data_IF_619608330063
#
_entry.id   IF_619608330063
#
_cell.length_a   1.000
_cell.length_b   1.000
_cell.length_c   1.000
_cell.angle_alpha   90.00
_cell.angle_beta   90.00
_cell.angle_gamma   90.00
#
_symmetry.space_group_name_H-M   'P 1'
#
loop_
_entity.id
_entity.type
_entity.pdbx_description
1 polymer ?
#
# COMPACT_ATOMS: atom_id res chain seq x y z
N UNK A 1 9.44 -5.13 -33.80
CA UNK A 1 8.65 -5.79 -32.59
C UNK A 1 8.45 -4.34 -31.84
N UNK A 2 6.60 -4.47 -32.23
CA UNK A 2 6.41 -3.54 -31.21
C UNK A 2 7.00 -3.37 -29.70
N UNK A 3 6.86 -2.10 -28.91
CA UNK A 3 7.46 -2.28 -27.40
C UNK A 3 6.20 -1.46 -26.55
N UNK A 4 5.96 -2.28 -25.58
CA UNK A 4 5.09 -2.44 -24.53
C UNK A 4 5.35 -2.08 -23.43
N UNK A 5 4.73 -1.26 -22.50
CA UNK A 5 4.51 -1.04 -20.95
C UNK A 5 4.13 -2.29 -20.72
N UNK A 6 3.94 -2.75 -19.65
CA UNK A 6 3.05 -4.00 -19.13
C UNK A 6 3.15 -3.79 -17.49
N UNK A 7 2.27 -3.27 -16.97
CA UNK A 7 2.00 -2.91 -15.57
C UNK A 7 1.82 -4.19 -14.63
N UNK A 8 2.02 -4.33 -13.69
CA UNK A 8 1.90 -6.19 -13.12
C UNK A 8 1.48 -5.60 -11.40
N UNK A 9 0.51 -5.93 -11.14
CA UNK A 9 0.33 -6.59 -9.57
C UNK A 9 1.04 -7.39 -9.07
N UNK A 10 1.06 -7.35 -7.54
CA UNK A 10 2.09 -8.39 -6.65
C UNK A 10 1.39 -9.24 -6.48
N UNK A 11 0.07 -8.98 -5.47
CA UNK A 11 -0.30 -9.94 -4.42
C UNK A 11 -1.61 -10.74 -5.20
N UNK A 12 -1.28 -11.55 -5.38
CA UNK A 12 -2.68 -12.80 -6.25
C UNK A 12 -1.94 -12.81 -7.50
N UNK A 13 -1.28 -11.55 -8.18
CA UNK A 13 -0.73 -11.99 -9.68
C UNK A 13 0.51 -11.98 -9.83
N UNK A 14 1.52 -11.77 -9.48
CA UNK A 14 2.85 -12.34 -9.59
C UNK A 14 3.37 -12.89 -8.78
N UNK A 15 2.81 -12.87 -7.18
CA UNK A 15 2.87 -13.61 -6.31
C UNK A 15 1.86 -14.23 -5.63
N UNK A 16 2.26 -15.44 -5.08
CA UNK A 16 0.71 -15.69 -4.25
C UNK A 16 1.25 -15.83 -2.53
N UNK A 17 2.65 -16.08 -2.93
CA UNK A 17 3.39 -15.46 -1.20
C UNK A 17 4.37 -15.09 -1.47
N UNK A 18 5.13 -14.49 -0.83
CA UNK A 18 6.40 -13.55 -0.41
C UNK A 18 7.78 -14.94 -0.42
N UNK A 19 7.29 -16.25 -0.16
CA UNK A 19 8.35 -17.61 -0.02
C UNK A 19 8.03 -18.07 -1.26
N UNK A 20 8.07 -17.99 -2.41
CA UNK A 20 7.51 -18.61 -3.33
C UNK A 20 7.33 -17.79 -4.73
N UNK A 21 8.58 -17.51 -5.24
CA UNK A 21 8.01 -17.02 -6.42
C UNK A 21 8.08 -17.74 -7.56
N UNK A 22 7.90 -17.76 -8.64
CA UNK A 22 7.70 -18.58 -10.03
C UNK A 22 8.55 -18.28 -10.95
N UNK A 23 10.08 -19.03 -10.55
CA UNK A 23 10.72 -18.78 -11.83
C UNK A 23 11.07 -18.64 -12.94
N UNK A 24 9.76 -19.21 -13.67
CA UNK A 24 9.58 -18.92 -14.60
C UNK A 24 9.05 -17.97 -15.39
N UNK A 25 8.27 -17.71 -14.56
CA UNK A 25 7.47 -16.07 -14.77
C UNK A 25 8.47 -14.68 -14.76
N UNK A 26 9.09 -14.61 -13.51
CA UNK A 26 10.36 -14.49 -14.01
C UNK A 26 10.97 -13.77 -15.06
N UNK A 27 11.97 -15.37 -15.35
CA UNK A 27 12.44 -15.41 -16.21
C UNK A 27 11.64 -15.05 -17.79
N UNK A 28 10.82 -15.06 -17.91
CA UNK A 28 9.95 -14.67 -19.02
C UNK A 28 9.82 -12.85 -18.75
N UNK A 29 9.26 -12.51 -17.65
CA UNK A 29 9.32 -10.76 -17.56
C UNK A 29 10.82 -10.26 -17.72
N UNK A 30 12.20 -10.58 -17.61
CA UNK A 30 13.07 -10.47 -17.79
C UNK A 30 13.49 -10.96 -19.13
N UNK A 31 12.50 -11.48 -19.93
CA UNK A 31 13.41 -12.01 -21.08
C UNK A 31 12.66 -10.78 -21.97
N UNK A 32 11.33 -10.54 -21.78
CA UNK A 32 10.42 -9.41 -22.54
C UNK A 32 11.12 -7.52 -22.33
N UNK A 33 11.96 -7.68 -21.06
CA UNK A 33 12.16 -6.46 -20.66
C UNK A 33 13.65 -6.54 -21.45
N UNK A 34 14.60 -7.78 -21.97
CA UNK A 34 15.41 -7.96 -23.09
C UNK A 34 15.08 -7.47 -24.68
N UNK A 35 13.92 -7.61 -24.56
CA UNK A 35 13.22 -7.38 -25.76
C UNK A 35 13.14 -6.08 -26.17
N UNK A 36 13.58 -5.38 -24.69
CA UNK A 36 12.65 -3.54 -24.90
C UNK A 36 11.26 -3.49 -24.43
N UNK A 37 11.16 -4.48 -23.85
CA UNK A 37 9.25 -3.64 -23.30
C UNK A 37 10.15 -3.29 -21.72
N UNK A 38 8.77 -2.39 -21.54
CA UNK A 38 8.99 -1.91 -20.42
C UNK A 38 8.17 -2.58 -19.37
N UNK A 39 8.60 -2.96 -18.13
CA UNK A 39 7.88 -3.58 -16.87
C UNK A 39 7.87 -2.57 -15.74
N UNK A 40 6.55 -2.67 -15.71
CA UNK A 40 6.50 -1.89 -13.65
C UNK A 40 5.61 -2.51 -13.21
N UNK A 41 5.98 -2.31 -12.26
CA UNK A 41 4.98 -2.48 -11.02
C UNK A 41 4.21 -1.88 -10.17
N UNK A 42 2.65 -2.02 -10.25
CA UNK A 42 1.84 -1.34 -9.17
C UNK A 42 1.02 -2.57 -8.26
N UNK A 43 1.36 -1.61 -7.07
CA UNK A 43 1.10 -2.48 -5.90
C UNK A 43 0.34 -2.09 -4.47
N UNK A 44 -0.76 -2.58 -3.66
CA UNK A 44 -1.09 -1.75 -2.89
C UNK A 44 0.12 -1.90 -1.57
N UNK A 45 1.15 -2.51 -2.05
CA UNK A 45 2.86 -2.61 -0.87
C UNK A 45 2.55 -1.41 -0.61
N UNK A 46 3.52 -1.11 0.78
CA UNK A 46 4.80 -0.56 0.52
C UNK A 46 6.13 -0.60 -0.36
N UNK A 47 7.19 0.54 -0.53
CA UNK A 47 8.29 -0.10 -1.26
C UNK A 47 8.95 -0.91 -0.31
N UNK A 48 9.30 -0.80 0.93
CA UNK A 48 10.06 -1.53 1.80
C UNK A 48 9.69 -3.28 1.15
N UNK A 49 8.28 -4.04 1.04
CA UNK A 49 7.83 -4.81 0.83
C UNK A 49 7.97 -5.46 -0.28
N UNK A 50 7.83 -4.38 -1.68
CA UNK A 50 7.68 -4.35 -2.48
C UNK A 50 9.28 -4.49 -3.08
N UNK A 51 10.50 -3.37 -2.98
CA UNK A 51 11.26 -3.46 -3.64
C UNK A 51 12.21 -4.75 -3.74
N UNK A 52 12.07 -5.71 -3.36
CA UNK A 52 12.81 -7.02 -3.85
C UNK A 52 12.30 -7.97 -5.07
N UNK A 53 11.42 -7.56 -5.28
CA UNK A 53 10.27 -8.19 -6.62
C UNK A 53 11.47 -6.86 -7.62
N UNK A 54 10.86 -5.86 -7.36
CA UNK A 54 11.78 -4.67 -7.95
C UNK A 54 13.20 -5.05 -8.73
N UNK A 55 14.01 -5.38 -7.61
CA UNK A 55 15.57 -5.97 -7.66
C UNK A 55 15.63 -7.03 -8.53
N UNK A 56 14.81 -8.34 -8.41
CA UNK A 56 14.70 -9.82 -8.73
C UNK A 56 14.84 -9.74 -10.87
N UNK A 57 14.06 -8.53 -10.82
CA UNK A 57 13.22 -8.42 -12.12
C UNK A 57 14.47 -7.60 -13.07
N UNK A 58 15.38 -6.57 -11.66
CA UNK A 58 15.97 -5.89 -12.58
C UNK A 58 15.50 -4.58 -13.25
N UNK A 59 14.91 -4.07 -12.54
CA UNK A 59 13.75 -3.06 -13.42
C UNK A 59 14.80 -2.03 -12.89
N UNK A 60 14.23 -0.73 -14.18
CA UNK A 60 14.68 0.70 -14.26
C UNK A 60 14.09 1.45 -14.41
N UNK A 61 12.51 1.24 -14.45
CA UNK A 61 11.32 1.96 -14.04
C UNK A 61 11.06 2.48 -12.80
N UNK A 62 9.27 3.19 -13.22
CA UNK A 62 8.84 4.00 -11.80
C UNK A 62 8.50 2.32 -10.96
N UNK A 63 7.98 2.05 -9.66
CA UNK A 63 7.45 1.52 -8.75
C UNK A 63 6.08 2.45 -8.18
N UNK A 64 5.31 1.61 -8.30
CA UNK A 64 3.84 2.63 -7.78
C UNK A 64 3.57 1.38 -6.51
N UNK A 65 3.04 2.38 -5.63
CA UNK A 65 3.08 1.56 -4.49
C UNK A 65 1.67 2.22 -3.71
N UNK A 66 0.93 1.97 -2.72
CA UNK A 66 -0.19 2.38 -1.75
C UNK A 66 -1.20 2.61 -2.83
N UNK A 67 -1.40 1.14 -4.25
CA UNK A 67 -2.77 2.00 -5.04
C UNK A 67 -2.58 3.24 -5.26
N UNK A 68 -1.27 4.28 -5.89
CA UNK A 68 -1.22 4.96 -6.82
C UNK A 68 -0.81 6.04 -5.54
N UNK A 69 -0.87 5.99 -4.27
CA UNK A 69 -0.45 7.03 -3.09
C UNK A 69 1.02 7.35 -3.31
N UNK A 70 1.93 6.51 -3.86
CA UNK A 70 3.63 6.98 -3.69
C UNK A 70 4.11 6.23 -4.83
N UNK A 71 4.74 6.95 -6.12
CA UNK A 71 5.17 6.48 -7.61
C UNK A 71 6.70 7.35 -7.37
N UNK A 72 7.65 5.99 -7.60
CA UNK A 72 9.18 6.57 -7.29
C UNK A 72 9.69 5.88 -8.48
N UNK A 73 10.94 6.40 -8.57
CA UNK A 73 11.89 5.14 -9.46
C UNK A 73 13.40 4.95 -8.69
N UNK A 74 13.49 3.77 -7.93
CA UNK A 74 14.62 3.58 -7.46
C UNK A 74 15.83 3.50 -8.19
N UNK A 75 15.73 3.71 -9.56
CA UNK A 75 16.79 3.79 -10.31
C UNK A 75 17.08 5.10 -10.85
N UNK A 76 16.19 6.08 -11.02
CA UNK A 76 16.51 7.15 -11.21
C UNK A 76 16.08 8.15 -10.17
N UNK A 77 17.34 8.91 -9.31
CA UNK A 77 16.98 9.64 -7.91
C UNK A 77 15.93 11.23 -8.65
N UNK A 78 16.79 11.72 -10.10
CA UNK A 78 16.19 12.74 -10.07
C UNK A 78 14.45 12.78 -11.07
N UNK A 79 13.72 11.38 -10.97
CA UNK A 79 12.73 11.04 -11.11
C UNK A 79 11.34 11.79 -10.18
N UNK A 80 10.79 12.49 -10.73
CA UNK A 80 9.54 13.14 -10.07
C UNK A 80 9.04 11.87 -9.19
N UNK A 81 8.31 12.70 -7.74
CA UNK A 81 7.68 11.93 -6.52
C UNK A 81 6.28 11.96 -6.81
N UNK A 82 5.41 11.16 -6.55
CA UNK A 82 4.20 11.22 -6.13
C UNK A 82 3.98 10.90 -5.23
N UNK A 83 3.10 11.56 -4.38
CA UNK A 83 3.58 11.50 -2.39
C UNK A 83 1.83 12.31 -2.22
N UNK A 84 0.98 11.33 -2.44
CA UNK A 84 -0.92 11.31 -2.01
C UNK A 84 -1.04 10.71 -0.14
N UNK A 85 -1.32 12.04 0.24
CA UNK A 85 -1.50 11.57 1.96
C UNK A 85 -3.23 11.64 2.36
N UNK A 86 -3.57 10.91 2.62
CA UNK A 86 -4.86 11.10 3.86
C UNK A 86 -4.81 12.39 4.69
N UNK A 87 -5.05 13.25 4.99
CA UNK A 87 -5.76 13.86 5.94
C UNK A 87 -5.44 13.13 7.38
N UNK A 88 -4.67 13.32 7.99
CA UNK A 88 -5.03 12.21 9.18
C UNK A 88 -6.45 12.79 10.61
N UNK A 89 -6.37 14.11 10.29
CA UNK A 89 -7.76 14.86 10.95
C UNK A 89 -9.31 13.84 10.19
N UNK A 90 -9.01 13.13 9.24
CA UNK A 90 -10.11 12.45 8.39
C UNK A 90 -10.09 11.25 9.12
N UNK A 91 -8.89 10.68 9.26
CA UNK A 91 -8.94 9.43 10.29
C UNK A 91 -9.67 9.34 11.47
N UNK A 92 -8.80 10.46 11.97
CA UNK A 92 -9.57 10.61 13.43
C UNK A 92 -11.45 10.75 13.55
N UNK A 93 -11.65 11.79 12.25
CA UNK A 93 -13.37 12.18 12.15
C UNK A 93 -13.67 10.18 11.78
N UNK A 94 -13.27 9.76 11.25
CA UNK A 94 -14.10 7.99 11.06
C UNK A 94 -13.77 7.19 12.46
N UNK A 95 -13.12 7.39 13.06
CA UNK A 95 -12.70 6.84 14.61
C UNK A 95 -13.66 7.45 15.41
N UNK A 96 -14.16 9.16 15.50
CA UNK A 96 -15.52 9.54 16.24
C UNK A 96 -15.96 9.01 15.76
N UNK A 97 -17.04 8.71 14.53
CA UNK A 97 -18.13 8.29 13.61
C UNK A 97 -18.46 7.13 14.34
N UNK A 98 -17.43 6.04 13.96
CA UNK A 98 -17.69 4.82 14.23
C UNK A 98 -17.51 4.41 15.81
N UNK A 99 -17.09 5.28 16.74
CA UNK A 99 -17.16 4.69 18.12
C UNK A 99 -16.62 3.44 18.03
N UNK A 100 -17.77 2.31 18.86
CA UNK A 100 -17.61 0.84 19.54
C UNK A 100 -17.84 -0.08 18.17
N UNK A 101 -18.47 0.74 16.90
CA UNK A 101 -18.11 0.12 15.20
C UNK A 101 -16.39 -0.37 15.19
N UNK A 102 -15.60 0.65 15.58
CA UNK A 102 -14.54 0.63 15.29
C UNK A 102 -13.59 -1.07 16.27
N UNK A 103 -13.39 -1.77 15.21
CA UNK A 103 -12.50 -3.10 15.57
C UNK A 103 -10.75 -2.71 15.71
N UNK A 104 -10.40 -2.14 14.70
CA UNK A 104 -8.94 -1.55 14.29
C UNK A 104 -8.68 -0.85 13.54
N UNK A 105 -7.83 -0.22 13.31
CA UNK A 105 -7.21 0.78 12.56
C UNK A 105 -5.59 0.60 12.23
N UNK A 106 -4.96 0.11 11.64
CA UNK A 106 -3.82 1.08 11.04
C UNK A 106 -3.47 1.37 9.95
N UNK A 107 -2.31 2.43 9.94
CA UNK A 107 -2.05 3.42 8.90
C UNK A 107 -0.21 3.24 8.62
N UNK A 108 -0.46 3.97 7.66
CA UNK A 108 1.36 3.49 6.74
C UNK A 108 2.10 5.07 6.38
N UNK A 109 3.00 5.20 7.34
CA UNK A 109 4.01 6.21 6.40
C UNK A 109 5.01 5.55 6.14
N UNK A 110 5.48 6.31 5.05
CA UNK A 110 6.99 5.26 4.54
C UNK A 110 6.99 3.59 5.30
N UNK A 111 7.95 3.65 5.76
CA UNK A 111 8.26 2.47 6.78
C UNK A 111 7.96 2.31 7.83
N UNK A 112 7.24 3.35 8.40
CA UNK A 112 5.88 3.45 9.50
C UNK A 112 4.94 2.82 9.45
N UNK A 113 4.47 2.30 10.35
CA UNK A 113 3.31 1.58 10.46
C UNK A 113 2.92 2.06 12.09
N UNK A 114 1.59 2.73 11.98
CA UNK A 114 0.90 3.00 13.34
C UNK A 114 -0.20 2.10 13.18
N UNK A 115 -0.67 1.85 14.73
CA UNK A 115 -1.41 0.27 14.67
C UNK A 115 -2.39 0.90 15.95
N UNK A 116 -3.65 1.15 16.20
CA UNK A 116 -4.44 1.14 17.55
C UNK A 116 -4.20 0.03 18.55
N UNK A 117 -4.42 -1.16 18.08
CA UNK A 117 -4.66 -2.50 18.71
C UNK A 117 -3.21 -3.68 18.29
N UNK A 118 -2.52 -3.63 18.02
CA UNK A 118 -1.70 -4.58 17.60
C UNK A 118 -2.06 -6.38 18.48
N UNK A 119 -2.56 -7.24 17.68
CA UNK A 119 -3.02 -8.41 17.55
C UNK A 119 -2.41 -9.35 16.69
N UNK A 120 -3.19 -11.12 17.03
CA UNK A 120 -2.86 -11.92 15.95
C UNK A 120 -3.55 -11.71 14.62
N UNK A 121 -4.72 -11.16 14.40
CA UNK A 121 -5.67 -10.89 13.70
C UNK A 121 -5.71 -10.06 12.72
N UNK A 122 -4.70 -9.65 12.69
CA UNK A 122 -3.96 -8.08 12.04
C UNK A 122 -2.92 -7.95 11.51
N UNK A 123 -1.86 -9.03 12.46
CA UNK A 123 -0.86 -9.24 11.76
C UNK A 123 -0.55 -9.66 9.97
N UNK A 124 -1.15 -10.41 9.46
CA UNK A 124 -0.85 -10.76 8.03
C UNK A 124 -0.87 -9.54 7.58
N UNK A 125 -1.66 -8.75 7.65
CA UNK A 125 -2.14 -7.10 7.09
C UNK A 125 -1.13 -6.04 7.02
N UNK A 126 -0.11 -6.11 8.10
CA UNK A 126 0.76 -5.39 8.60
C UNK A 126 2.36 -5.47 8.02
N UNK A 127 2.33 -6.01 7.05
CA UNK A 127 3.90 -6.74 6.57
C UNK A 127 4.84 -5.42 7.12
N UNK A 128 5.07 -6.46 8.49
CA UNK A 128 6.25 -6.14 9.38
C UNK A 128 7.71 -5.88 8.84
N UNK A 129 7.50 -6.63 7.89
CA UNK A 129 9.32 -7.35 7.57
C UNK A 129 9.86 -5.74 6.68
N UNK A 130 10.93 -5.21 7.55
CA UNK A 130 11.63 -4.09 7.15
C UNK A 130 10.58 -2.74 8.04
N UNK A 131 9.96 -2.53 8.53
CA UNK A 131 8.58 -2.06 9.10
C UNK A 131 9.07 -1.80 10.26
N UNK A 132 8.56 -0.22 10.89
CA UNK A 132 8.56 0.07 12.12
C UNK A 132 7.14 0.45 12.97
N UNK A 133 7.18 -0.28 13.46
CA UNK A 133 5.43 -0.34 13.99
C UNK A 133 5.54 0.43 15.53
N UNK A 134 4.80 1.03 15.68
CA UNK A 134 3.97 1.91 16.55
C UNK A 134 2.50 1.36 16.83
N UNK A 135 2.44 0.64 18.34
CA UNK A 135 1.30 0.43 18.35
C UNK A 135 0.17 1.54 20.16
N UNK A 136 -0.87 1.92 19.71
CA UNK A 136 -1.38 2.31 20.89
C UNK A 136 -2.12 3.90 20.21
N UNK A 137 -3.49 4.10 20.95
CA UNK A 137 -4.45 4.84 20.25
C UNK A 137 -3.89 6.13 19.16
N UNK A 138 -4.15 5.62 18.08
CA UNK A 138 -3.82 6.40 16.78
C UNK A 138 -4.22 7.65 16.58
N UNK A 139 -4.75 8.86 17.58
CA UNK A 139 -5.15 9.87 17.69
C UNK A 139 -3.50 10.43 18.02
N UNK A 140 -2.79 9.47 19.27
CA UNK A 140 -1.89 10.03 20.28
C UNK A 140 -0.40 9.44 19.26
N UNK A 141 -0.83 8.69 18.60
CA UNK A 141 0.74 8.30 17.81
C UNK A 141 0.79 8.45 16.32
N UNK A 142 -0.15 9.00 15.62
CA UNK A 142 0.08 8.93 14.27
C UNK A 142 0.35 10.21 14.13
N UNK A 143 1.70 10.34 13.61
CA UNK A 143 2.79 11.76 13.43
C UNK A 143 2.53 12.66 12.07
N UNK A 144 1.87 12.18 11.31
CA UNK A 144 1.73 12.87 10.12
C UNK A 144 0.08 12.30 9.37
N UNK A 145 0.62 12.96 7.92
CA UNK A 145 -0.49 12.31 7.17
C UNK A 145 -0.01 11.16 6.57
N UNK A 146 -0.62 9.94 6.75
CA UNK A 146 -0.48 8.36 6.14
C UNK A 146 -1.12 8.57 4.77
N UNK A 147 -0.04 7.25 3.40
CA UNK A 147 -0.24 6.82 2.37
C UNK A 147 -1.41 6.51 2.30
N UNK A 148 -1.89 5.40 3.30
CA UNK A 148 -2.80 4.71 3.40
C UNK A 148 -3.04 3.93 5.10
N UNK A 149 -4.50 4.02 4.97
CA UNK A 149 -5.10 2.87 6.37
C UNK A 149 -5.84 1.89 5.97
N UNK A 150 -5.92 0.84 6.56
CA UNK A 150 -7.26 -0.47 6.68
C UNK A 150 -7.74 -0.15 8.14
N UNK A 151 -8.98 -0.16 8.01
CA UNK A 151 -10.11 0.10 8.63
C UNK A 151 -11.21 -1.26 8.88
N UNK A 152 -10.81 -2.17 10.23
CA UNK A 152 -11.63 -2.63 10.65
C UNK A 152 -12.65 -2.28 11.25
N UNK A 153 -13.75 -2.71 10.79
CA UNK A 153 -15.30 -2.39 11.93
C UNK A 153 -16.16 -3.20 11.65
N UNK A 154 -17.04 -3.06 12.70
CA UNK A 154 -18.22 -4.18 12.89
C UNK A 154 -19.19 -4.04 11.78
N UNK A 155 -20.06 -5.02 10.79
CA UNK A 155 -21.01 -4.77 9.65
C UNK A 155 -22.11 -4.40 10.37
N UNK A 156 -22.21 -4.22 10.91
CA UNK A 156 -23.58 -3.24 11.83
C UNK A 156 -23.08 -1.77 11.69
N UNK A 157 -21.71 -1.07 11.48
CA UNK A 157 -21.36 0.11 11.28
C UNK A 157 -20.59 0.48 9.81
N UNK A 158 -20.99 -0.65 8.93
CA UNK A 158 -20.59 -0.81 7.31
C UNK A 158 -20.76 0.20 7.02
N UNK A 159 -22.36 0.26 6.54
CA UNK A 159 -23.21 1.66 5.80
C UNK A 159 -22.73 2.86 7.06
N UNK A 160 -22.61 3.00 7.99
CA UNK A 160 -22.11 4.41 8.56
C UNK A 160 -20.93 4.77 8.04
N UNK A 161 -20.14 3.89 7.91
CA UNK A 161 -18.63 4.14 7.43
C UNK A 161 -18.69 4.68 5.86
N UNK A 162 -19.63 3.97 5.06
CA UNK A 162 -19.73 4.35 3.28
C UNK A 162 -20.35 5.58 3.71
N UNK A 163 -21.81 5.55 4.38
CA UNK A 163 -22.14 7.22 3.82
C UNK A 163 -21.03 8.51 4.65
N UNK A 164 -20.57 8.15 6.02
CA UNK A 164 -19.56 9.26 6.20
C UNK A 164 -18.68 9.27 4.84
N UNK A 165 -18.07 8.32 4.45
CA UNK A 165 -17.48 8.54 3.33
C UNK A 165 -17.71 9.33 1.91
N UNK A 166 -18.75 8.62 1.92
CA UNK A 166 -19.63 9.01 0.56
C UNK A 166 -20.02 10.54 1.32
N UNK A 167 -20.40 11.29 1.87
CA UNK A 167 -20.63 12.53 2.36
C UNK A 167 -19.31 13.57 2.41
N UNK A 168 -18.20 13.20 2.62
CA UNK A 168 -17.01 13.80 2.83
C UNK A 168 -16.25 13.72 2.07
N UNK A 169 -16.69 13.35 0.41
CA UNK A 169 -15.80 13.20 -0.49
C UNK A 169 -15.23 14.32 -0.99
N UNK A 170 -14.30 14.86 -1.02
CA UNK A 170 -13.70 15.84 -1.49
C UNK A 170 -12.74 15.16 -2.10
N UNK A 171 -12.90 14.26 -3.32
CA UNK A 171 -12.14 13.33 -4.72
C UNK A 171 -10.74 12.34 -4.05
N UNK A 172 -10.88 12.27 -2.69
CA UNK A 172 -9.51 11.51 -2.32
C UNK A 172 -9.38 10.62 -1.42
N UNK A 173 -10.43 9.53 -1.31
CA UNK A 173 -10.56 9.00 -0.58
C UNK A 173 -11.36 7.85 -1.07
N UNK A 174 -11.07 6.36 -1.56
CA UNK A 174 -11.89 5.43 -2.33
C UNK A 174 -12.04 4.17 -1.28
N UNK A 175 -13.24 3.80 -0.99
CA UNK A 175 -13.24 2.38 -0.16
C UNK A 175 -13.58 0.93 -0.71
#
# INVERSE_FOLDING_TARGET
MEKYLITIDLDGTLMYDLSSYDEETFAYLRHLKSLGHKIVIATGRPLRSSYFVYQLLGLDTPIINYNGAYITNPADPAYPVTDIRIPRQELFNIIEVLQDGLINIFCEIHDDIFVHDYNPQIHDFIHLDGGRMFAGELSKILTADPHGALIFVKDSHLNLLYEYVEHNRGNNIEA
#
